data_IF_584667406239
#
_entry.id   IF_584667406239
#
_cell.length_a   1.000
_cell.length_b   1.000
_cell.length_c   1.000
_cell.angle_alpha   90.00
_cell.angle_beta   90.00
_cell.angle_gamma   90.00
#
_symmetry.space_group_name_H-M   'P 1'
#
loop_
_entity.id
_entity.type
_entity.pdbx_description
1 polymer ?
#
# COMPACT_ATOMS: atom_id res chain seq x y z
N UNK A 1 11.76 -22.40 -5.39
CA UNK A 1 12.23 -21.08 -5.55
C UNK A 1 11.00 -20.19 -5.09
N UNK A 2 11.99 -19.41 -4.58
CA UNK A 2 10.58 -18.37 -3.87
C UNK A 2 9.86 -16.69 -4.63
N UNK A 3 8.59 -17.09 -4.87
CA UNK A 3 7.91 -16.26 -5.76
C UNK A 3 7.63 -14.68 -5.12
N UNK A 4 8.17 -13.76 -5.37
CA UNK A 4 7.87 -12.15 -4.44
C UNK A 4 7.12 -11.75 -5.07
N UNK A 5 5.65 -11.60 -4.06
CA UNK A 5 4.27 -10.63 -4.68
C UNK A 5 4.35 -9.46 -4.54
N UNK A 6 4.08 -8.66 -5.55
CA UNK A 6 4.23 -7.31 -5.25
C UNK A 6 2.97 -6.75 -4.63
N UNK A 7 2.97 -5.87 -4.10
CA UNK A 7 1.68 -4.78 -3.38
C UNK A 7 1.60 -3.67 -3.85
N UNK A 8 0.19 -3.51 -3.67
CA UNK A 8 -0.26 -2.16 -3.71
C UNK A 8 -0.81 -1.57 -2.80
N UNK A 9 -0.49 -0.46 -2.00
CA UNK A 9 -0.96 -0.13 -0.42
C UNK A 9 -1.84 1.31 -0.77
N UNK A 10 -2.83 0.81 -0.35
CA UNK A 10 -4.02 2.19 -0.70
C UNK A 10 -3.86 2.64 0.61
N UNK A 11 -4.13 3.82 1.35
CA UNK A 11 -3.96 4.42 2.03
C UNK A 11 -2.53 4.24 3.30
N UNK A 12 -2.03 5.73 3.35
CA UNK A 12 -0.96 5.95 4.19
C UNK A 12 -0.35 6.70 5.12
N UNK A 13 -1.44 6.06 5.99
CA UNK A 13 -1.33 6.87 7.35
C UNK A 13 -0.25 6.05 8.34
N UNK A 14 -0.74 6.06 9.64
CA UNK A 14 0.09 5.39 10.31
C UNK A 14 0.11 3.96 10.57
N UNK A 15 -0.89 3.07 9.82
CA UNK A 15 -1.36 1.81 9.57
C UNK A 15 0.02 1.37 8.38
N UNK A 16 0.17 1.71 7.52
CA UNK A 16 0.77 1.80 6.38
C UNK A 16 2.63 1.18 6.67
N UNK A 17 2.85 2.51 8.12
CA UNK A 17 3.92 2.14 8.32
C UNK A 17 4.33 0.86 8.88
N UNK A 18 3.46 0.36 9.38
CA UNK A 18 3.33 -1.25 10.53
C UNK A 18 3.67 -2.15 9.08
N UNK A 19 2.94 -1.52 8.06
CA UNK A 19 3.28 -2.64 7.21
C UNK A 19 4.32 -2.69 6.22
N UNK A 20 5.10 -1.65 5.96
CA UNK A 20 6.36 -1.63 5.48
C UNK A 20 7.40 -2.47 6.34
N UNK A 21 7.55 -1.90 8.29
CA UNK A 21 7.96 -2.89 8.30
C UNK A 21 7.95 -4.24 9.07
N UNK A 22 6.71 -4.95 8.29
CA UNK A 22 6.41 -5.88 8.27
C UNK A 22 7.41 -6.62 6.95
N UNK A 23 7.30 -6.02 6.23
CA UNK A 23 7.60 -6.13 4.74
C UNK A 23 9.16 -7.41 4.85
N UNK A 24 9.83 -6.37 6.00
CA UNK A 24 10.96 -6.99 6.03
C UNK A 24 10.82 -8.29 6.89
N UNK A 25 10.61 -8.96 7.59
CA UNK A 25 10.41 -10.24 8.15
C UNK A 25 9.96 -10.79 7.00
N UNK A 26 9.17 -10.49 6.09
CA UNK A 26 9.02 -11.83 5.24
C UNK A 26 9.50 -11.21 3.68
N UNK A 27 10.27 -12.94 3.12
CA UNK A 27 11.37 -12.45 2.18
C UNK A 27 10.30 -12.49 0.80
N UNK A 28 8.97 -12.85 0.96
CA UNK A 28 8.40 -13.39 -0.62
C UNK A 28 7.03 -12.25 -0.46
N UNK A 29 7.37 -10.65 -0.32
CA UNK A 29 6.40 -9.59 -0.41
C UNK A 29 7.35 -8.42 -0.59
N UNK A 30 6.92 -7.76 -1.28
CA UNK A 30 7.69 -6.80 -1.64
C UNK A 30 6.55 -5.31 -1.93
N UNK A 31 6.08 -4.37 -0.89
CA UNK A 31 5.38 -3.49 -1.45
C UNK A 31 5.83 -1.92 -2.15
N UNK A 32 5.31 -2.15 -3.83
CA UNK A 32 6.06 -1.64 -4.75
C UNK A 32 5.67 -0.19 -4.95
N UNK A 33 4.25 0.40 -4.91
CA UNK A 33 3.67 1.41 -4.70
C UNK A 33 2.23 1.56 -3.50
N UNK A 34 2.51 3.05 -3.92
CA UNK A 34 1.50 3.84 -2.89
C UNK A 34 0.26 4.02 -3.55
N UNK A 35 -1.15 4.26 -2.80
CA UNK A 35 -1.64 5.90 -3.70
C UNK A 35 -2.70 6.02 -2.35
N UNK A 36 -3.34 7.19 -2.28
CA UNK A 36 -4.12 7.48 -1.54
C UNK A 36 -4.38 8.55 -1.28
N UNK A 37 -6.29 8.93 -1.33
CA UNK A 37 -6.85 10.19 -1.31
C UNK A 37 -6.25 11.26 -1.28
N UNK A 38 -5.81 11.15 -0.16
CA UNK A 38 -4.61 12.53 0.10
C UNK A 38 -2.99 12.39 -0.67
N UNK A 39 -3.48 13.61 -2.02
CA UNK A 39 -2.04 13.09 -2.51
C UNK A 39 -1.09 13.19 -1.68
N UNK A 40 -0.93 14.50 -0.65
CA UNK A 40 0.20 14.77 -0.16
C UNK A 40 0.82 13.63 1.05
N UNK A 41 0.04 13.11 1.39
CA UNK A 41 0.26 11.59 2.38
C UNK A 41 0.79 10.58 1.65
N UNK A 42 0.09 10.52 0.39
CA UNK A 42 0.95 9.41 -0.91
C UNK A 42 2.52 9.51 -1.22
N UNK A 43 2.48 11.16 -1.40
CA UNK A 43 4.14 11.60 -1.80
C UNK A 43 4.52 11.05 -0.78
N UNK A 44 4.43 11.45 0.48
CA UNK A 44 4.99 11.65 1.70
C UNK A 44 5.39 9.79 2.19
N UNK A 45 4.23 8.88 2.04
CA UNK A 45 4.95 7.71 2.01
C UNK A 45 6.16 7.26 0.95
N UNK A 46 5.96 7.25 -0.17
CA UNK A 46 6.85 7.01 -1.01
C UNK A 46 7.76 7.49 -1.24
N UNK A 47 8.37 8.82 -0.66
CA UNK A 47 9.53 9.36 -0.21
C UNK A 47 10.06 8.24 1.08
N UNK A 48 9.26 8.43 2.03
CA UNK A 48 9.74 7.55 3.32
C UNK A 48 10.59 6.27 3.39
N UNK A 49 9.46 5.55 1.96
CA UNK A 49 9.81 4.25 1.85
C UNK A 49 10.73 3.73 0.43
N UNK A 50 10.69 4.45 -0.23
CA UNK A 50 11.79 4.52 -1.52
C UNK A 50 10.76 3.52 -2.68
N UNK A 51 9.25 4.31 -2.69
CA UNK A 51 8.21 3.35 -3.26
C UNK A 51 7.49 4.88 -4.40
N UNK A 52 7.07 4.06 -5.06
CA UNK A 52 6.37 4.74 -6.24
C UNK A 52 4.39 4.93 -5.33
N UNK A 53 4.56 6.67 -6.08
CA UNK A 53 3.14 7.14 -5.76
C UNK A 53 2.36 7.48 -6.55
N UNK A 54 1.33 6.91 -6.66
CA UNK A 54 0.65 6.42 -7.68
C UNK A 54 -1.35 7.20 -7.31
N UNK A 55 -2.12 7.23 -8.52
CA UNK A 55 -3.79 7.63 -7.64
C UNK A 55 -4.38 6.37 -7.56
N UNK A 56 -5.33 5.94 -6.91
CA UNK A 56 -5.88 5.15 -6.49
C UNK A 56 -6.39 4.37 -7.88
N UNK A 57 -6.74 5.03 -8.86
CA UNK A 57 -7.47 3.94 -10.29
C UNK A 57 -6.30 3.53 -10.66
N UNK A 58 -4.78 4.41 -10.68
CA UNK A 58 -3.85 3.89 -11.53
C UNK A 58 -3.42 2.55 -10.37
N UNK A 59 -3.38 2.47 -9.31
CA UNK A 59 -2.77 1.32 -8.34
C UNK A 59 -3.73 0.54 -8.92
N UNK A 60 -5.32 0.47 -9.08
CA UNK A 60 -6.25 -0.84 -8.81
C UNK A 60 -5.77 -1.22 -10.50
N UNK A 61 -5.46 -0.60 -11.71
CA UNK A 61 -5.32 -1.08 -12.93
C UNK A 61 -4.17 -1.24 -13.25
N UNK A 62 -3.17 -1.22 -11.88
CA UNK A 62 -1.70 -1.32 -12.50
C UNK A 62 -1.79 -3.56 -12.13
N UNK A 63 -1.28 -3.38 -13.73
CA UNK A 63 -0.97 -4.88 -13.60
C UNK A 63 0.34 -5.59 -13.14
N UNK A 64 0.71 -5.14 -12.54
CA UNK A 64 2.25 -5.82 -12.14
C UNK A 64 1.86 -5.81 -10.64
N UNK A 65 0.74 -5.34 -10.11
CA UNK A 65 0.55 -5.60 -8.33
C UNK A 65 -0.75 -6.16 -8.37
N UNK A 66 0.16 -7.77 -7.51
CA UNK A 66 -0.87 -9.05 -7.30
C UNK A 66 -1.33 -8.64 -6.24
N UNK A 67 -0.99 -8.06 -4.90
CA UNK A 67 -1.78 -8.29 -3.90
C UNK A 67 -2.17 -6.48 -3.68
N UNK A 68 -3.44 -6.05 -3.27
CA UNK A 68 -3.90 -4.82 -3.25
C UNK A 68 -4.43 -4.87 -1.58
N UNK A 69 -3.55 -4.07 -0.66
CA UNK A 69 -3.76 -3.98 0.88
C UNK A 69 -4.59 -2.50 0.92
N UNK A 70 -5.69 -2.93 1.21
CA UNK A 70 -6.73 -1.17 1.37
C UNK A 70 -6.66 -0.91 2.92
N UNK A 71 -6.19 -0.11 3.42
CA UNK A 71 -5.73 0.25 4.68
C UNK A 71 -6.85 1.45 5.03
N UNK A 72 -7.72 1.86 4.01
CA UNK A 72 -8.31 3.75 4.10
C UNK A 72 -9.41 3.05 4.93
N UNK A 73 -10.40 1.99 5.02
CA UNK A 73 -11.58 1.51 5.03
C UNK A 73 -12.14 1.13 6.43
N UNK A 74 -11.03 0.60 7.61
CA UNK A 74 -12.06 -0.20 9.25
C UNK A 74 -12.89 1.00 9.24
N UNK A 75 -12.67 2.19 9.83
CA UNK A 75 -13.84 3.33 9.92
C UNK A 75 -15.26 3.10 9.45
N UNK A 76 -15.13 3.05 8.17
CA UNK A 76 -16.37 3.30 7.42
C UNK A 76 -16.68 1.85 7.22
N UNK A 77 -16.10 0.78 7.30
CA UNK A 77 -16.57 -0.30 7.40
C UNK A 77 -17.38 -0.96 8.65
N UNK A 78 -16.89 -0.35 9.79
CA UNK A 78 -17.73 -0.57 11.38
C UNK A 78 -19.00 -0.16 11.22
N UNK A 79 -18.71 1.44 10.52
CA UNK A 79 -20.27 2.06 10.50
C UNK A 79 -21.22 1.50 9.97
N UNK A 80 -21.24 0.94 9.34
CA UNK A 80 -22.18 0.02 7.87
C UNK A 80 -22.60 -1.13 8.70
N UNK A 81 -22.00 -1.66 9.45
CA UNK A 81 -22.33 -3.41 9.90
C UNK A 81 -22.55 -2.99 11.42
#
# INVERSE_FOLDING_TARGET
MNKVFKIGLIGCGHIAETYFRAEKYFNNIKIIKCADINEKASKRCALNFGIKSVTVNELLKDTEIEIILNLTIPKAHYQIS
#
